data_IF_505192328079
#
_entry.id   IF_505192328079
#
_cell.length_a   1.000
_cell.length_b   1.000
_cell.length_c   1.000
_cell.angle_alpha   90.00
_cell.angle_beta   90.00
_cell.angle_gamma   90.00
#
_symmetry.space_group_name_H-M   'P 1'
#
loop_
_entity.id
_entity.type
_entity.pdbx_description
1 polymer ?
#
# COMPACT_ATOMS: atom_id res chain seq x y z
N UNK A 1 -3.79 -6.19 28.67
CA UNK A 1 -2.34 -6.41 27.83
C UNK A 1 -3.67 -6.02 26.57
N UNK A 2 -2.86 -5.06 25.32
CA UNK A 2 -3.19 -4.70 24.45
C UNK A 2 -2.12 -5.32 23.31
N UNK A 3 -2.61 -5.56 22.05
CA UNK A 3 -1.54 -5.78 21.26
C UNK A 3 -2.12 -5.24 19.96
N UNK A 4 -1.34 -4.86 19.19
CA UNK A 4 -1.82 -4.49 18.09
C UNK A 4 -0.64 -5.96 17.00
N UNK A 5 -1.80 -5.53 15.56
CA UNK A 5 -0.57 -6.48 14.51
C UNK A 5 -1.91 -6.40 13.59
N UNK A 6 -0.81 -6.83 12.10
CA UNK A 6 -1.46 -7.06 10.81
C UNK A 6 -1.94 -8.68 10.69
N UNK A 7 -3.53 -8.38 9.98
CA UNK A 7 -3.58 -9.71 9.12
C UNK A 7 -3.00 -9.86 7.90
N UNK A 8 -2.27 -10.88 8.05
CA UNK A 8 -1.97 -11.68 6.72
C UNK A 8 -2.26 -12.80 6.61
N UNK A 9 -2.84 -12.77 5.35
CA UNK A 9 -3.47 -14.18 4.78
C UNK A 9 -4.47 -14.78 5.86
N UNK A 10 -5.20 -13.74 6.03
CA UNK A 10 -6.13 -14.27 7.22
C UNK A 10 -5.72 -15.09 8.78
N UNK A 11 -4.34 -14.87 8.98
CA UNK A 11 -3.77 -14.83 10.40
C UNK A 11 -3.54 -13.40 10.78
N UNK A 12 -3.51 -13.50 11.96
CA UNK A 12 -3.19 -12.27 12.71
C UNK A 12 -1.57 -12.71 13.21
N UNK A 13 -0.77 -11.37 12.84
CA UNK A 13 0.79 -11.22 12.83
C UNK A 13 0.73 -10.13 14.05
N UNK A 14 1.31 -10.50 15.43
CA UNK A 14 1.51 -9.52 16.82
C UNK A 14 1.91 -8.38 15.99
N UNK A 15 2.54 -7.42 16.47
CA UNK A 15 3.98 -6.92 16.17
C UNK A 15 4.54 -7.08 17.34
N UNK A 16 4.41 -7.60 18.65
CA UNK A 16 5.07 -7.84 19.03
C UNK A 16 4.60 -9.30 19.82
N UNK A 17 4.80 -10.46 19.48
CA UNK A 17 4.26 -11.85 19.28
C UNK A 17 4.76 -12.99 20.99
N UNK A 18 5.92 -12.43 21.61
CA UNK A 18 6.91 -12.76 22.53
C UNK A 18 5.85 -13.24 24.30
N UNK A 19 5.08 -12.23 24.17
CA UNK A 19 4.00 -12.00 25.02
C UNK A 19 2.64 -12.76 25.34
N UNK A 20 2.74 -14.05 24.15
CA UNK A 20 1.34 -14.61 23.50
C UNK A 20 2.03 -15.89 23.88
N UNK A 21 2.14 -16.86 24.92
CA UNK A 21 2.02 -18.14 25.51
C UNK A 21 1.23 -19.19 24.55
N UNK A 22 1.67 -20.57 24.14
CA UNK A 22 1.29 -21.77 23.09
C UNK A 22 0.04 -21.54 24.35
N UNK A 23 -1.00 -22.06 23.23
CA UNK A 23 -2.58 -22.06 23.95
C UNK A 23 -3.31 -21.37 24.83
N UNK A 24 -2.88 -19.75 24.70
CA UNK A 24 -3.51 -19.02 25.27
C UNK A 24 -4.56 -18.21 24.63
N UNK A 25 -5.28 -18.41 25.08
CA UNK A 25 -7.34 -17.91 24.61
C UNK A 25 -6.93 -16.15 24.42
N UNK A 26 -7.28 -15.86 23.34
CA UNK A 26 -7.38 -14.47 23.07
C UNK A 26 -8.48 -13.94 22.78
N UNK A 27 -9.09 -12.66 22.63
CA UNK A 27 -10.16 -12.18 22.43
C UNK A 27 -9.54 -10.66 21.14
N UNK A 28 -10.59 -10.76 20.11
CA UNK A 28 -9.45 -9.93 18.81
C UNK A 28 -10.57 -8.95 19.05
N UNK A 29 -10.31 -7.71 18.68
CA UNK A 29 -11.45 -6.33 18.45
C UNK A 29 -10.28 -5.82 17.58
N UNK A 30 -11.09 -5.45 16.37
CA UNK A 30 -10.25 -4.85 15.12
C UNK A 30 -10.12 -3.48 15.69
N UNK A 31 -8.42 -3.14 15.55
CA UNK A 31 -8.18 -1.67 15.40
C UNK A 31 -9.27 -1.25 14.27
N UNK A 32 -9.64 -0.06 14.56
CA UNK A 32 -10.90 0.19 13.69
C UNK A 32 -10.20 0.79 12.11
N UNK A 33 -11.45 0.76 11.32
CA UNK A 33 -10.58 1.32 9.87
C UNK A 33 -9.89 2.69 9.98
N UNK A 34 -8.48 2.02 9.31
CA UNK A 34 -7.59 3.01 9.13
C UNK A 34 -7.70 4.02 7.93
N UNK A 35 -8.66 3.90 7.63
CA UNK A 35 -9.60 4.74 6.82
C UNK A 35 -9.12 4.55 5.32
N UNK A 36 -9.79 4.61 4.37
CA UNK A 36 -9.03 4.79 3.10
C UNK A 36 -8.07 5.87 2.91
N UNK A 37 -6.91 5.39 2.57
CA UNK A 37 -5.77 6.58 2.05
C UNK A 37 -6.10 7.33 1.18
N UNK A 38 -5.56 8.21 1.00
CA UNK A 38 -5.93 9.32 0.11
C UNK A 38 -5.33 8.98 -1.15
N UNK A 39 -5.83 9.02 -1.99
CA UNK A 39 -5.51 8.54 -3.36
C UNK A 39 -4.28 8.60 -4.04
N UNK A 40 -3.41 9.72 -3.50
CA UNK A 40 -2.16 10.59 -3.47
C UNK A 40 -1.11 9.65 -2.35
N UNK A 41 -2.09 9.28 -1.58
CA UNK A 41 -1.16 8.39 -0.27
C UNK A 41 -1.12 6.85 -1.14
N UNK A 42 -1.72 6.64 -1.26
CA UNK A 42 -1.71 5.07 -2.39
C UNK A 42 -0.82 4.34 -3.25
N UNK A 43 -0.38 5.89 -4.05
CA UNK A 43 0.29 6.21 -5.51
C UNK A 43 1.82 6.91 -5.21
N UNK A 44 2.07 7.21 -3.83
CA UNK A 44 3.18 8.05 -3.63
C UNK A 44 4.52 7.53 -4.09
N UNK A 45 4.53 5.99 -4.00
CA UNK A 45 5.85 5.46 -4.79
C UNK A 45 5.62 5.25 -6.00
N UNK A 46 4.82 5.50 -6.96
CA UNK A 46 5.16 5.85 -7.85
C UNK A 46 5.71 7.37 -8.58
N UNK A 47 5.43 8.09 -7.50
CA UNK A 47 5.63 9.62 -8.19
C UNK A 47 7.72 9.59 -8.41
N UNK A 48 7.37 9.86 -9.36
CA UNK A 48 9.11 10.04 -9.79
C UNK A 48 9.90 9.03 -9.77
N UNK A 49 8.95 7.76 -9.83
CA UNK A 49 9.71 5.86 -10.07
C UNK A 49 10.38 6.06 -11.01
N UNK A 50 10.14 6.60 -12.23
CA UNK A 50 10.45 6.42 -13.68
C UNK A 50 11.47 7.94 -14.31
N UNK A 51 12.97 7.60 -14.23
CA UNK A 51 14.10 8.32 -14.67
C UNK A 51 13.87 8.64 -15.93
N UNK A 52 14.07 10.31 -16.75
CA UNK A 52 14.75 10.27 -17.93
C UNK A 52 13.39 10.18 -18.87
N UNK A 53 11.85 10.52 -18.03
CA UNK A 53 10.82 10.90 -19.48
C UNK A 53 10.96 11.83 -19.86
N UNK A 54 9.90 11.84 -20.75
CA UNK A 54 9.95 12.95 -21.73
C UNK A 54 9.11 14.30 -21.08
N UNK A 55 9.91 14.89 -20.89
CA UNK A 55 8.86 16.41 -20.54
C UNK A 55 7.53 16.63 -20.92
N UNK A 56 7.28 16.33 -22.28
CA UNK A 56 5.93 15.93 -23.17
C UNK A 56 5.21 14.78 -22.86
N UNK A 57 5.52 13.61 -21.97
CA UNK A 57 4.69 12.30 -22.09
C UNK A 57 3.71 12.58 -21.53
N UNK A 58 2.95 13.72 -20.67
CA UNK A 58 1.48 13.73 -20.15
C UNK A 58 0.52 14.03 -21.23
N UNK A 59 1.17 14.92 -21.94
CA UNK A 59 0.97 15.62 -23.29
C UNK A 59 0.27 14.93 -24.66
N UNK A 60 1.71 14.33 -24.46
CA UNK A 60 1.61 13.20 -25.99
C UNK A 60 1.75 11.72 -25.62
N UNK A 61 1.05 11.19 -24.21
CA UNK A 61 0.91 9.76 -24.32
C UNK A 61 0.25 8.52 -24.96
N UNK A 62 -0.08 9.38 -25.79
CA UNK A 62 -0.30 8.46 -27.29
C UNK A 62 0.65 8.17 -27.95
N UNK A 63 1.29 9.20 -28.02
CA UNK A 63 2.67 9.02 -29.21
C UNK A 63 3.50 8.15 -28.22
N UNK A 64 3.81 8.20 -27.17
CA UNK A 64 5.03 7.46 -26.60
C UNK A 64 3.82 5.89 -25.89
N UNK A 65 2.75 5.71 -26.29
CA UNK A 65 2.08 4.32 -26.08
C UNK A 65 1.94 3.48 -27.62
N UNK A 66 1.88 4.39 -28.75
CA UNK A 66 1.15 3.58 -29.76
C UNK A 66 2.05 4.42 -30.75
N UNK A 67 2.85 4.87 -30.42
CA UNK A 67 3.85 5.30 -32.06
C UNK A 67 3.09 6.39 -33.02
N UNK A 68 1.65 7.28 -32.62
CA UNK A 68 0.73 7.71 -33.10
C UNK A 68 1.74 9.37 -33.17
N UNK A 69 1.13 10.00 -34.53
CA UNK A 69 2.33 12.16 -34.47
C UNK A 69 1.98 12.50 -33.14
N UNK A 70 2.77 13.28 -33.42
CA UNK A 70 2.82 14.25 -31.46
C UNK A 70 1.07 14.93 -31.72
N UNK A 71 0.51 15.57 -30.74
CA UNK A 71 -0.59 16.55 -31.09
C UNK A 71 0.10 17.90 -30.54
#
# INVERSE_FOLDING_TARGET
MELEGVVHNGVIVPDDSSVLEEGMRVRITPAGDPGLRPFGARFAHFKGAVPDLPPDLAAQHEHYRLGTPKR
#
